data_IF_416891382137
#
_entry.id   IF_416891382137
#
_cell.length_a   1.000
_cell.length_b   1.000
_cell.length_c   1.000
_cell.angle_alpha   90.00
_cell.angle_beta   90.00
_cell.angle_gamma   90.00
#
_symmetry.space_group_name_H-M   'P 1'
#
loop_
_entity.id
_entity.type
_entity.pdbx_description
1 polymer ?
#
# COMPACT_ATOMS: atom_id res chain seq x y z
N UNK A 1 -17.70 24.68 15.83
CA UNK A 1 -16.43 24.32 15.19
C UNK A 1 -15.04 23.64 15.79
N UNK A 2 -15.13 22.03 15.70
CA UNK A 2 -14.28 21.51 16.41
C UNK A 2 -12.79 21.81 15.41
N UNK A 3 -11.97 22.17 15.68
CA UNK A 3 -10.58 22.19 14.84
C UNK A 3 -10.33 20.82 14.81
N UNK A 4 -10.23 20.46 13.55
CA UNK A 4 -9.50 19.13 13.93
C UNK A 4 -7.93 19.32 13.89
N UNK A 5 -6.91 18.64 15.50
CA UNK A 5 -5.98 18.55 15.97
C UNK A 5 -5.30 17.99 15.14
N UNK A 6 -4.35 18.04 13.89
CA UNK A 6 -4.31 16.94 13.28
C UNK A 6 -3.34 16.22 14.09
N UNK A 7 -3.67 14.33 14.52
CA UNK A 7 -2.47 13.90 14.81
C UNK A 7 -1.45 13.95 13.93
N UNK A 8 -0.18 14.31 14.93
CA UNK A 8 1.20 14.44 14.59
C UNK A 8 2.26 13.17 14.35
N UNK A 9 2.05 12.22 15.26
CA UNK A 9 2.67 11.22 15.82
C UNK A 9 1.80 9.74 15.36
N UNK A 10 2.90 8.93 14.90
CA UNK A 10 1.98 7.11 14.52
C UNK A 10 1.38 7.24 16.10
N UNK A 11 2.07 6.95 16.74
CA UNK A 11 1.87 6.63 18.06
C UNK A 11 -0.11 6.79 18.51
N UNK A 12 -0.22 8.44 18.14
CA UNK A 12 -1.46 9.01 18.37
C UNK A 12 -2.48 8.68 17.65
N UNK A 13 -1.85 8.04 16.22
CA UNK A 13 -2.95 7.46 15.07
C UNK A 13 -3.45 6.36 15.48
N UNK A 14 -2.58 5.25 15.58
CA UNK A 14 -2.38 3.50 16.13
C UNK A 14 -3.24 3.82 17.37
N UNK A 15 -3.69 4.44 18.61
CA UNK A 15 -4.05 4.57 19.69
C UNK A 15 -5.86 4.83 19.51
N UNK A 16 -6.08 5.95 18.22
CA UNK A 16 -7.39 6.06 18.01
C UNK A 16 -8.85 4.88 17.32
N UNK A 17 -9.26 4.47 17.83
CA UNK A 17 -10.31 3.33 17.50
C UNK A 17 -10.94 3.95 16.32
N UNK A 18 -11.63 3.20 14.78
CA UNK A 18 -11.90 3.62 13.76
C UNK A 18 -13.68 3.79 14.13
N UNK A 19 -14.20 5.02 14.06
CA UNK A 19 -15.57 4.79 14.92
C UNK A 19 -16.18 4.07 14.08
N UNK A 20 -17.28 3.45 14.28
CA UNK A 20 -18.46 2.27 13.96
C UNK A 20 -19.03 3.11 12.64
N UNK A 21 -19.02 4.36 12.29
CA UNK A 21 -19.71 4.54 11.23
C UNK A 21 -18.72 5.00 10.17
N UNK A 22 -17.23 4.95 10.39
CA UNK A 22 -16.42 5.58 9.64
C UNK A 22 -16.15 3.82 8.90
N UNK A 23 -16.58 2.77 9.06
CA UNK A 23 -16.18 1.33 9.39
C UNK A 23 -17.30 0.99 7.56
N UNK A 24 -18.52 1.69 7.70
CA UNK A 24 -19.19 1.94 6.38
C UNK A 24 -19.14 2.89 5.48
N UNK A 25 -18.10 4.00 5.20
CA UNK A 25 -18.16 4.17 4.33
C UNK A 25 -17.86 3.85 3.35
N UNK A 26 -17.97 4.98 1.71
CA UNK A 26 -17.73 4.19 0.84
C UNK A 26 -17.48 5.09 0.27
N UNK A 27 -16.70 5.39 -1.41
CA UNK A 27 -17.18 6.84 -2.35
C UNK A 27 -16.09 7.71 -1.84
N UNK A 28 -16.35 8.67 -2.34
CA UNK A 28 -15.88 10.21 -1.98
C UNK A 28 -16.40 10.11 -0.69
N UNK A 29 -17.54 10.00 0.33
CA UNK A 29 -17.53 10.02 2.04
C UNK A 29 -16.25 9.22 2.71
N UNK A 30 -15.53 8.16 2.37
CA UNK A 30 -14.15 7.32 2.47
C UNK A 30 -12.65 8.45 2.34
N UNK A 31 -12.73 8.84 1.34
CA UNK A 31 -12.06 9.64 0.66
C UNK A 31 -11.44 10.64 1.73
N UNK A 32 -13.15 11.57 1.98
CA UNK A 32 -12.83 12.81 2.81
C UNK A 32 -12.41 12.73 4.29
N UNK A 33 -13.41 11.28 4.75
CA UNK A 33 -12.84 11.04 6.18
C UNK A 33 -11.48 10.56 6.30
N UNK A 34 -10.63 9.44 5.17
CA UNK A 34 -9.14 9.65 5.31
C UNK A 34 -8.53 10.99 5.61
N UNK A 35 -8.54 11.47 4.30
CA UNK A 35 -7.46 12.91 4.20
C UNK A 35 -7.76 13.86 5.41
N UNK A 36 -9.21 13.91 6.30
CA UNK A 36 -9.70 14.65 7.34
C UNK A 36 -8.59 14.19 8.59
N UNK A 37 -8.13 12.64 8.45
CA UNK A 37 -7.59 12.37 9.88
C UNK A 37 -6.25 11.86 9.14
N UNK A 38 -5.75 11.64 8.07
CA UNK A 38 -4.58 10.74 7.82
C UNK A 38 -3.36 11.99 7.33
N UNK A 39 -2.62 12.51 8.07
CA UNK A 39 -1.52 13.29 7.39
C UNK A 39 -0.61 12.89 6.74
N UNK A 40 -0.18 11.42 6.91
CA UNK A 40 0.91 10.67 6.30
C UNK A 40 1.05 10.93 4.60
N UNK A 41 -0.20 10.67 4.05
CA UNK A 41 -0.47 10.05 2.70
C UNK A 41 -1.95 11.12 2.40
N UNK A 42 -2.24 11.03 1.25
CA UNK A 42 -3.26 11.41 0.23
C UNK A 42 -3.51 10.36 -0.42
N UNK A 43 -5.60 10.19 -0.21
CA UNK A 43 -6.29 9.05 -0.96
C UNK A 43 -6.78 10.59 -2.17
N UNK A 44 -7.18 9.75 -3.17
CA UNK A 44 -7.98 10.19 -4.33
C UNK A 44 -8.83 8.89 -5.21
N UNK A 45 -9.81 9.38 -5.60
CA UNK A 45 -10.52 8.27 -6.38
C UNK A 45 -9.78 7.80 -7.89
N UNK A 46 -9.75 6.93 -8.07
CA UNK A 46 -9.19 7.15 -10.12
C UNK A 46 -10.03 6.31 -10.76
N UNK A 47 -11.27 7.24 -11.80
CA UNK A 47 -12.26 6.83 -12.65
C UNK A 47 -11.45 5.50 -13.31
N UNK A 48 -10.02 5.20 -13.58
CA UNK A 48 -9.70 4.03 -14.16
C UNK A 48 -9.32 2.80 -13.60
N UNK A 49 -9.68 3.15 -11.62
CA UNK A 49 -9.62 1.98 -10.82
C UNK A 49 -10.98 1.94 -9.97
N UNK A 50 -12.27 2.35 -11.05
CA UNK A 50 -13.47 2.07 -10.38
C UNK A 50 -13.96 0.68 -11.46
N UNK A 51 -13.24 0.65 -12.24
CA UNK A 51 -13.98 -1.14 -13.26
C UNK A 51 -12.92 -1.69 -13.08
N UNK A 52 -13.49 -2.79 -12.47
CA UNK A 52 -12.30 -4.20 -11.95
C UNK A 52 -11.24 -4.13 -11.47
N UNK A 53 -10.71 -3.22 -10.35
CA UNK A 53 -10.19 -3.52 -9.30
C UNK A 53 -9.74 -4.98 -8.75
N UNK A 54 -10.85 -5.63 -8.72
CA UNK A 54 -10.87 -6.73 -7.91
C UNK A 54 -9.60 -8.05 -8.72
N UNK A 55 -10.58 -7.83 -9.94
CA UNK A 55 -9.71 -8.40 -11.18
C UNK A 55 -7.58 -8.32 -11.13
N UNK A 56 -7.49 -7.84 -10.87
CA UNK A 56 -6.51 -7.08 -10.85
C UNK A 56 -5.37 -7.26 -9.63
N UNK A 57 -6.27 -7.61 -8.28
CA UNK A 57 -5.13 -7.64 -7.24
C UNK A 57 -5.12 -9.38 -7.12
N UNK A 58 -3.44 -9.17 -6.29
CA UNK A 58 -3.21 -10.64 -6.01
C UNK A 58 -4.08 -11.56 -4.72
N UNK A 59 -4.90 -12.32 -5.01
CA UNK A 59 -5.51 -13.49 -4.00
C UNK A 59 -5.05 -13.62 -2.92
N UNK A 60 -5.65 -13.20 -1.50
CA UNK A 60 -4.96 -12.87 -0.36
C UNK A 60 -4.26 -14.59 0.10
N UNK A 61 -5.07 -15.76 -1.06
CA UNK A 61 -4.60 -17.10 -0.90
C UNK A 61 -2.91 -16.99 -1.26
N UNK A 62 -2.45 -16.45 -1.87
CA UNK A 62 -0.60 -16.18 -1.98
C UNK A 62 0.23 -15.55 -0.97
N UNK A 63 -0.90 -14.69 -0.34
CA UNK A 63 0.11 -14.59 0.82
C UNK A 63 0.71 -15.27 1.70
N UNK A 64 1.89 -15.99 1.19
CA UNK A 64 2.31 -17.32 1.99
C UNK A 64 3.60 -16.68 3.48
N UNK A 65 3.33 -17.31 4.26
CA UNK A 65 4.71 -17.48 4.77
C UNK A 65 6.00 -17.77 4.25
N UNK A 66 7.15 -17.22 4.08
CA UNK A 66 8.48 -17.99 3.78
C UNK A 66 8.48 -19.19 3.85
N UNK A 67 9.74 -20.27 3.60
CA UNK A 67 9.89 -21.42 4.14
C UNK A 67 11.07 -20.75 4.67
N UNK A 68 10.95 -21.33 5.78
CA UNK A 68 12.82 -21.45 6.88
C UNK A 68 13.95 -21.51 6.08
N UNK A 69 14.16 -22.00 4.74
CA UNK A 69 15.12 -22.59 4.16
C UNK A 69 14.99 -21.24 3.17
N UNK A 70 14.42 -20.39 2.44
CA UNK A 70 14.37 -19.13 1.84
C UNK A 70 14.78 -17.84 2.63
N UNK A 71 14.46 -18.25 3.77
CA UNK A 71 15.23 -16.54 4.94
C UNK A 71 16.71 -17.30 5.12
N UNK A 72 17.30 -16.45 4.70
CA UNK A 72 18.91 -16.18 4.55
C UNK A 72 19.37 -15.76 6.41
N UNK A 73 20.20 -16.05 6.65
CA UNK A 73 20.46 -16.02 8.48
C UNK A 73 21.11 -14.17 7.99
N UNK A 74 20.86 -13.18 8.86
CA UNK A 74 21.08 -12.11 8.74
C UNK A 74 22.62 -12.21 9.25
N UNK A 75 23.14 -11.50 7.46
CA UNK A 75 24.48 -11.10 7.27
C UNK A 75 24.83 -9.96 8.12
N UNK A 76 25.66 -9.96 9.06
CA UNK A 76 26.49 -8.97 9.71
C UNK A 76 27.26 -8.11 8.72
N UNK A 77 27.29 -7.41 7.84
CA UNK A 77 28.49 -6.40 7.06
C UNK A 77 29.19 -5.62 7.56
N UNK A 78 30.16 -5.62 7.28
CA UNK A 78 30.66 -4.47 7.76
C UNK A 78 30.23 -2.95 7.47
N UNK A 79 29.57 -2.96 6.45
CA UNK A 79 29.26 -1.34 5.84
C UNK A 79 27.95 -0.87 6.39
N UNK A 80 27.70 -0.01 6.35
CA UNK A 80 26.40 0.75 7.32
C UNK A 80 25.69 0.94 6.40
N UNK A 81 24.33 0.80 6.75
CA UNK A 81 23.33 1.43 5.77
C UNK A 81 23.09 2.14 5.69
N UNK A 82 22.40 2.71 4.43
CA UNK A 82 22.72 4.44 4.35
C UNK A 82 21.17 5.07 4.47
N UNK A 83 20.92 6.04 5.28
CA UNK A 83 19.58 6.42 5.31
C UNK A 83 18.82 6.66 4.24
N UNK A 84 18.78 6.88 2.87
CA UNK A 84 18.51 6.93 2.07
C UNK A 84 19.29 5.73 0.64
N UNK A 85 18.00 5.08 0.07
CA UNK A 85 18.47 3.91 -0.71
C UNK A 85 17.70 4.62 -2.25
N UNK A 86 17.75 4.56 -3.50
CA UNK A 86 17.13 4.41 -4.52
C UNK A 86 18.02 3.32 -5.29
N UNK A 87 17.34 2.31 -5.93
CA UNK A 87 18.02 1.02 -6.75
C UNK A 87 17.98 1.43 -7.85
N UNK A 88 17.48 2.54 -8.76
CA UNK A 88 17.40 3.12 -9.95
C UNK A 88 18.77 3.99 -9.88
N UNK A 89 19.47 4.91 -8.79
CA UNK A 89 20.58 5.40 -8.77
C UNK A 89 21.76 5.12 -9.03
N UNK A 90 21.61 4.09 -7.93
CA UNK A 90 22.71 2.74 -7.74
C UNK A 90 22.96 1.61 -8.80
N UNK A 91 22.07 1.96 -9.47
CA UNK A 91 22.28 0.85 -10.71
C UNK A 91 21.35 1.46 -12.16
N UNK A 92 21.89 2.82 -12.46
CA UNK A 92 21.42 3.47 -13.42
C UNK A 92 21.24 2.91 -15.27
N UNK A 93 22.52 1.80 -15.23
CA UNK A 93 22.53 0.98 -16.16
C UNK A 93 21.35 -0.25 -16.62
N UNK A 94 20.62 -0.50 -15.29
CA UNK A 94 19.86 -1.40 -15.58
C UNK A 94 18.28 -1.01 -15.84
N UNK A 95 18.10 -0.30 -16.64
CA UNK A 95 17.02 0.08 -17.27
C UNK A 95 15.68 -0.32 -16.67
N UNK A 96 15.53 -1.56 -16.71
CA UNK A 96 14.64 -2.59 -16.18
C UNK A 96 14.27 -2.16 -14.78
N UNK A 97 14.97 -1.84 -13.55
CA UNK A 97 14.70 -1.31 -12.34
C UNK A 97 13.02 -0.02 -12.52
N UNK A 98 13.73 0.85 -13.30
CA UNK A 98 12.92 2.07 -13.90
C UNK A 98 11.54 1.68 -14.32
N UNK A 99 11.45 0.75 -14.92
CA UNK A 99 10.45 0.19 -15.62
C UNK A 99 9.15 -0.26 -14.89
N UNK A 100 7.78 0.56 -14.89
CA UNK A 100 6.75 0.28 -14.41
C UNK A 100 5.72 -0.75 -15.56
N UNK A 101 5.49 -2.09 -14.59
CA UNK A 101 4.66 -3.04 -15.79
C UNK A 101 3.50 -2.96 -15.14
N UNK A 102 2.72 -2.99 -16.08
CA UNK A 102 0.97 -3.77 -16.47
C UNK A 102 0.71 -4.81 -16.21
N UNK A 103 -0.25 -5.39 -15.01
CA UNK A 103 -0.33 -6.93 -14.87
C UNK A 103 -1.57 -7.41 -15.81
N UNK A 104 -2.20 -6.49 -16.47
CA UNK A 104 -3.15 -6.50 -16.91
C UNK A 104 -4.90 -6.89 -16.23
N UNK A 105 -5.70 -7.91 -16.48
CA UNK A 105 -6.86 -8.33 -15.90
C UNK A 105 -6.11 -9.22 -15.74
N UNK A 106 -4.82 -9.99 -14.58
CA UNK A 106 -4.58 -10.84 -14.17
C UNK A 106 -4.54 -10.79 -12.87
N UNK A 107 -5.31 -11.71 -12.28
CA UNK A 107 -5.44 -11.67 -11.00
C UNK A 107 -6.92 -12.50 -10.37
N UNK A 108 -7.30 -13.07 -11.29
CA UNK A 108 -8.58 -13.92 -11.09
C UNK A 108 -8.48 -15.31 -10.39
N UNK A 109 -9.37 -15.00 -9.00
CA UNK A 109 -9.99 -16.54 -8.95
C UNK A 109 -10.84 -16.39 -9.48
N UNK A 110 -11.33 -17.64 -10.59
CA UNK A 110 -12.68 -17.86 -11.44
C UNK A 110 -13.71 -16.97 -10.49
N UNK A 111 -14.28 -15.78 -11.11
CA UNK A 111 -15.72 -15.06 -10.95
C UNK A 111 -16.48 -15.00 -12.88
N UNK A 112 -16.56 -16.41 -12.97
CA UNK A 112 -17.79 -16.48 -14.35
C UNK A 112 -18.81 -15.55 -14.22
N UNK A 113 -18.31 -13.78 -15.08
CA UNK A 113 -19.80 -13.50 -15.82
C UNK A 113 -19.68 -13.62 -16.96
N UNK A 114 -20.94 -15.18 -17.12
CA UNK A 114 -21.53 -15.35 -18.30
C UNK A 114 -23.01 -14.78 -17.63
#
# INVERSE_FOLDING_TARGET
MAVAHGLNTVDQFLEEPIPKYAEELDGQALVDYVNQRQTFFKVARSPFLEENLRGRVMDARYIAKPNQEDVFADVHLEEEIPDEFDARQKWPECTSIGYIRDQSNCGEDNFLVI
#
